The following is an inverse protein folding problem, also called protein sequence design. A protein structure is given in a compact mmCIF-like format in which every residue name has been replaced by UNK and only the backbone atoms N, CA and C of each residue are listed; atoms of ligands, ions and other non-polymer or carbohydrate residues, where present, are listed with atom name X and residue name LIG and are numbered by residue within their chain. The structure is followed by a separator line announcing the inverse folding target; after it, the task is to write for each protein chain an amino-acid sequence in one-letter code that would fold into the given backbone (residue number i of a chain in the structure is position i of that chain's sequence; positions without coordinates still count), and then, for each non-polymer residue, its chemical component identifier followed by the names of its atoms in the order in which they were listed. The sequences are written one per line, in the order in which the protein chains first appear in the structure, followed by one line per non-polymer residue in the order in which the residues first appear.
data_IF_425895053067
#
_entry.id   IF_425895053067
#
_cell.length_a   1.000
_cell.length_b   1.000
_cell.length_c   1.000
_cell.angle_alpha   90.00
_cell.angle_beta   90.00
_cell.angle_gamma   90.00
#
_symmetry.space_group_name_H-M   'P 1'
#
loop_
_entity.id
_entity.type
_entity.pdbx_description
1 polymer ?
#
# COMPACT_ATOMS: atom_id res chain seq x y z
N UNK A 1 -0.30 -10.04 22.75
CA UNK A 1 0.67 -9.42 21.46
C UNK A 1 0.31 -8.27 20.85
N UNK A 2 0.96 -7.43 19.92
CA UNK A 2 0.13 -6.58 19.17
C UNK A 2 1.69 -6.64 18.23
N UNK A 3 0.95 -5.43 16.41
CA UNK A 3 1.24 -5.53 15.43
C UNK A 3 2.68 -4.66 15.98
N UNK A 4 2.12 -3.43 16.77
CA UNK A 4 2.97 -2.61 16.98
C UNK A 4 4.37 -3.29 17.43
N UNK A 5 4.23 -4.83 18.69
CA UNK A 5 5.58 -4.97 19.37
C UNK A 5 6.03 -5.45 18.84
N UNK A 6 5.43 -6.22 17.50
CA UNK A 6 6.06 -6.67 16.19
C UNK A 6 7.24 -6.02 15.97
N UNK A 7 6.69 -4.57 15.24
CA UNK A 7 7.93 -4.37 14.63
C UNK A 7 8.44 -3.26 15.29
N UNK A 8 8.32 -2.99 16.87
CA UNK A 8 9.45 -2.71 17.86
C UNK A 8 10.48 -3.84 18.04
N UNK A 9 10.39 -5.93 18.21
CA UNK A 9 11.22 -6.48 18.15
C UNK A 9 11.79 -6.78 16.93
N UNK A 10 11.42 -6.72 15.96
CA UNK A 10 12.28 -6.43 14.39
C UNK A 10 13.18 -5.44 14.44
N UNK A 11 12.68 -4.53 14.35
CA UNK A 11 13.97 -3.10 14.89
C UNK A 11 15.01 -3.55 15.81
N UNK A 12 14.63 -4.11 16.96
CA UNK A 12 15.66 -4.45 17.78
C UNK A 12 16.80 -5.49 17.06
N UNK A 13 15.86 -6.41 16.66
CA UNK A 13 16.91 -7.45 15.80
C UNK A 13 17.81 -7.82 14.63
N UNK A 14 17.10 -6.67 13.48
CA UNK A 14 17.79 -5.52 12.76
C UNK A 14 18.99 -4.73 13.26
N UNK A 15 18.67 -4.22 14.18
CA UNK A 15 19.81 -3.20 14.98
C UNK A 15 21.43 -3.92 15.27
N UNK A 16 20.85 -5.02 15.71
CA UNK A 16 22.45 -6.20 16.14
C UNK A 16 22.48 -6.99 15.28
N UNK A 17 22.57 -6.51 13.83
CA UNK A 17 23.40 -7.16 12.41
C UNK A 17 23.63 -6.09 11.68
N UNK A 18 22.77 -4.76 11.51
CA UNK A 18 23.31 -3.96 10.67
C UNK A 18 24.42 -3.38 10.29
N UNK A 19 25.36 -3.83 10.98
CA UNK A 19 26.71 -3.43 10.86
C UNK A 19 27.22 -4.01 9.97
N UNK A 20 27.08 -5.24 10.17
CA UNK A 20 27.01 -6.43 9.66
C UNK A 20 26.64 -6.29 8.04
N UNK A 21 25.71 -6.39 7.92
CA UNK A 21 24.88 -6.50 6.87
C UNK A 21 25.03 -5.57 5.76
N UNK A 22 25.85 -4.40 6.51
CA UNK A 22 26.83 -2.82 5.80
C UNK A 22 27.72 -3.30 4.93
N UNK A 23 28.79 -3.96 6.15
CA UNK A 23 29.87 -4.61 5.77
C UNK A 23 29.72 -5.52 4.18
N UNK A 24 28.64 -6.37 4.73
CA UNK A 24 28.87 -7.47 3.71
C UNK A 24 28.21 -6.83 2.45
N UNK A 25 27.52 -5.54 1.81
CA UNK A 25 26.89 -4.90 0.79
C UNK A 25 27.83 -4.34 0.43
N UNK A 26 28.74 -3.52 1.27
CA UNK A 26 30.07 -2.74 0.79
C UNK A 26 30.84 -3.82 0.09
N UNK A 27 30.93 -4.95 0.23
CA UNK A 27 31.82 -5.53 -0.44
C UNK A 27 31.13 -6.61 -1.43
N UNK A 28 30.12 -6.17 -1.79
CA UNK A 28 29.20 -6.85 -2.98
C UNK A 28 29.31 -8.64 -2.95
N UNK A 29 29.07 -8.90 -1.69
CA UNK A 29 28.73 -10.19 -0.73
C UNK A 29 27.58 -10.52 -0.43
N UNK A 30 26.44 -10.49 -1.77
CA UNK A 30 25.33 -10.70 -1.31
C UNK A 30 24.71 -11.68 -1.13
N UNK A 31 25.39 -13.03 -1.43
CA UNK A 31 24.95 -14.02 -1.45
C UNK A 31 25.13 -14.55 0.76
N UNK A 32 26.56 -13.82 1.48
CA UNK A 32 26.12 -14.15 2.75
C UNK A 32 25.31 -12.88 3.84
N UNK A 33 24.91 -11.46 2.94
CA UNK A 33 24.54 -10.64 2.71
C UNK A 33 22.97 -11.52 3.53
N UNK A 34 22.30 -11.94 2.47
CA UNK A 34 21.08 -12.53 2.18
C UNK A 34 20.62 -13.84 3.34
N UNK A 35 22.01 -14.49 4.08
CA UNK A 35 21.39 -15.69 4.61
C UNK A 35 21.77 -15.55 6.06
N UNK A 36 22.81 -13.44 6.06
CA UNK A 36 22.25 -12.99 7.38
C UNK A 36 21.04 -12.42 7.64
N UNK A 37 20.21 -11.68 6.40
CA UNK A 37 18.76 -11.38 6.45
C UNK A 37 17.79 -12.62 6.88
N UNK A 38 17.59 -13.84 6.33
CA UNK A 38 16.84 -14.58 6.36
C UNK A 38 15.73 -14.68 7.65
N UNK A 39 16.81 -15.00 9.09
CA UNK A 39 15.74 -14.96 10.16
C UNK A 39 15.06 -13.82 10.34
N UNK A 40 15.02 -12.28 10.08
CA UNK A 40 14.59 -11.52 9.84
C UNK A 40 13.41 -11.26 8.96
N UNK A 41 13.95 -11.49 7.78
CA UNK A 41 13.00 -11.77 6.40
C UNK A 41 11.83 -12.82 6.60
N UNK A 42 12.24 -14.10 7.47
CA UNK A 42 10.93 -14.83 8.02
C UNK A 42 10.21 -14.56 9.08
N UNK A 43 10.70 -13.83 10.24
CA UNK A 43 10.08 -13.16 10.95
C UNK A 43 9.50 -11.87 10.32
N UNK A 44 9.73 -11.03 9.49
CA UNK A 44 8.75 -10.39 8.78
C UNK A 44 7.61 -10.80 7.84
N UNK A 45 7.71 -11.92 7.43
CA UNK A 45 6.91 -12.61 6.44
C UNK A 45 5.76 -13.34 7.38
N UNK A 46 5.84 -13.59 8.56
CA UNK A 46 4.88 -14.22 9.74
C UNK A 46 4.46 -13.25 10.69
N UNK A 47 5.04 -11.90 10.73
CA UNK A 47 4.70 -10.55 11.39
C UNK A 47 3.69 -9.92 10.70
N UNK A 48 3.79 -9.36 9.73
CA UNK A 48 3.91 -8.23 8.65
C UNK A 48 2.92 -8.62 7.19
N UNK A 49 3.17 -10.45 6.78
CA UNK A 49 2.59 -10.50 5.57
C UNK A 49 3.47 -9.94 4.55
N UNK A 50 4.52 -9.91 4.41
CA UNK A 50 5.58 -9.40 3.34
C UNK A 50 7.01 -9.88 3.93
N UNK A 51 7.73 -10.07 2.79
CA UNK A 51 9.32 -10.17 3.14
C UNK A 51 9.58 -8.30 2.31
N UNK A 52 10.90 -8.54 2.75
CA UNK A 52 11.68 -7.50 2.86
C UNK A 52 13.56 -7.84 1.98
N UNK A 53 13.66 -6.76 1.42
CA UNK A 53 14.89 -6.82 1.27
C UNK A 53 15.93 -5.80 1.53
N UNK A 54 17.62 -5.51 1.66
CA UNK A 54 18.46 -4.98 1.34
C UNK A 54 18.96 -4.99 0.63
N UNK A 55 20.10 -3.29 0.38
CA UNK A 55 20.38 -3.53 -0.89
C UNK A 55 21.33 -2.10 -0.65
N UNK A 56 22.66 -1.61 -1.67
CA UNK A 56 23.68 -0.56 -1.71
C UNK A 56 23.14 0.08 -2.80
N UNK A 57 22.45 0.81 -3.15
CA UNK A 57 22.16 1.85 -4.05
C UNK A 57 23.15 3.11 -4.33
N UNK A 58 24.07 2.71 -4.99
CA UNK A 58 24.93 3.96 -5.18
C UNK A 58 25.60 4.55 -4.04
N UNK A 59 25.84 3.98 -2.44
CA UNK A 59 26.43 4.67 -2.18
C UNK A 59 25.62 4.81 -0.15
N UNK A 60 24.09 4.43 -1.06
CA UNK A 60 23.20 4.84 0.22
C UNK A 60 22.20 3.51 0.42
N UNK A 61 22.43 3.09 1.80
CA UNK A 61 21.56 1.78 2.07
C UNK A 61 20.28 1.79 2.04
N UNK A 62 19.78 0.43 1.36
CA UNK A 62 18.26 0.51 1.51
C UNK A 62 17.34 -0.57 2.00
N UNK A 63 16.08 -0.16 3.18
CA UNK A 63 15.19 -1.32 3.26
C UNK A 63 14.11 -1.00 2.65
N UNK A 64 13.64 -1.99 2.02
CA UNK A 64 12.62 -1.83 1.25
C UNK A 64 11.70 -2.99 1.68
N UNK A 65 10.69 -2.97 1.78
CA UNK A 65 9.43 -3.81 1.73
C UNK A 65 8.54 -4.26 0.68
N UNK A 66 8.25 -5.48 0.38
CA UNK A 66 7.95 -6.14 -0.77
C UNK A 66 6.40 -6.70 -0.55
N UNK A 67 5.77 -5.54 -0.53
CA UNK A 67 4.00 -5.45 0.07
C UNK A 67 3.09 -6.34 -1.21
N UNK A 68 3.34 -6.50 -2.16
CA UNK A 68 2.45 -6.62 -3.23
C UNK A 68 1.40 -5.65 -3.28
N UNK A 69 0.43 -5.82 -3.86
CA UNK A 69 -0.90 -5.16 -3.71
C UNK A 69 -1.82 -4.91 -2.43
N UNK A 70 -1.25 -5.79 -1.63
CA UNK A 70 -2.03 -5.94 -0.21
C UNK A 70 -2.30 -4.93 0.66
N UNK A 71 -3.36 -3.80 0.64
CA UNK A 71 -3.47 -3.02 1.12
C UNK A 71 -3.37 -3.04 2.70
N UNK A 72 -3.85 -4.03 3.70
CA UNK A 72 -3.11 -4.53 5.16
C UNK A 72 -1.72 -4.38 5.22
N UNK A 73 -0.93 -5.42 4.11
CA UNK A 73 0.44 -5.49 4.29
C UNK A 73 0.92 -3.75 4.26
N UNK A 74 0.40 -3.07 3.48
CA UNK A 74 1.51 -2.02 2.75
C UNK A 74 0.99 -1.35 4.14
N UNK A 75 0.10 -1.05 4.89
CA UNK A 75 -0.16 -0.72 5.92
C UNK A 75 0.71 -1.09 7.35
N UNK A 76 1.14 -1.90 7.30
CA UNK A 76 1.98 -2.58 8.40
C UNK A 76 3.66 -2.50 8.20
N UNK A 77 3.72 -2.38 6.98
CA UNK A 77 5.35 -2.08 6.25
C UNK A 77 5.25 -0.45 6.79
N UNK A 78 4.37 0.09 6.18
CA UNK A 78 4.51 2.13 6.54
C UNK A 78 4.36 1.73 8.08
N UNK A 79 3.48 1.56 8.93
CA UNK A 79 4.10 1.54 10.06
C UNK A 79 5.34 1.11 10.68
N UNK A 80 5.69 0.33 10.13
CA UNK A 80 7.30 -0.53 10.74
C UNK A 80 8.22 0.53 10.18
N UNK A 81 8.22 0.96 9.22
CA UNK A 81 9.36 1.89 8.73
C UNK A 81 9.52 3.48 9.83
N UNK A 82 7.78 3.90 9.97
CA UNK A 82 7.52 4.72 10.54
C UNK A 82 8.07 4.63 12.37
N UNK A 83 8.32 3.26 12.86
CA UNK A 83 8.44 3.10 14.03
C UNK A 83 10.61 3.08 14.25
N UNK A 84 10.83 2.74 12.85
CA UNK A 84 12.13 2.52 12.67
C UNK A 84 13.10 3.69 13.86
N UNK A 85 14.13 2.96 14.72
CA UNK A 85 15.17 3.71 15.28
C UNK A 85 15.76 5.56 14.55
N UNK A 86 15.98 5.98 15.27
CA UNK A 86 16.46 7.11 14.64
C UNK A 86 17.73 6.98 14.15
N UNK A 87 18.58 6.19 14.73
CA UNK A 87 19.93 5.65 13.69
C UNK A 87 19.68 5.18 12.83
N UNK A 88 18.91 4.02 12.62
CA UNK A 88 18.49 3.41 11.14
C UNK A 88 17.96 4.46 10.05
N UNK A 89 16.82 5.54 10.30
CA UNK A 89 16.61 6.42 10.05
C UNK A 89 17.61 7.21 9.08
N UNK A 90 18.52 7.62 9.93
CA UNK A 90 19.85 8.75 9.29
C UNK A 90 20.68 7.55 8.63
N UNK A 91 20.61 6.86 8.21
CA UNK A 91 21.90 5.77 7.67
C UNK A 91 21.12 4.94 6.64
N UNK A 92 19.79 5.14 6.54
CA UNK A 92 19.01 3.96 6.04
C UNK A 92 18.03 4.49 5.11
N UNK A 93 17.65 4.27 3.66
CA UNK A 93 16.42 4.89 2.99
C UNK A 93 15.44 3.53 3.40
N UNK A 94 14.23 3.92 3.61
CA UNK A 94 13.55 3.02 4.37
C UNK A 94 12.16 3.16 3.36
N UNK A 95 12.26 1.93 2.43
CA UNK A 95 10.77 1.92 1.26
C UNK A 95 9.54 0.82 1.69
N UNK A 96 8.54 1.67 2.33
CA UNK A 96 7.46 1.11 2.43
C UNK A 96 6.47 0.13 1.63
N UNK A 97 7.23 0.49 0.43
CA UNK A 97 6.42 -0.59 -0.42
C UNK A 97 7.60 -0.97 -1.75
N UNK A 98 7.37 -1.10 -2.64
CA UNK A 98 8.55 -1.18 -3.54
C UNK A 98 8.69 -0.08 -4.30
N UNK A 99 9.87 0.58 -4.61
CA UNK A 99 9.86 1.91 -5.51
C UNK A 99 10.32 1.31 -6.90
N UNK A 100 10.05 2.36 -8.18
CA UNK A 100 10.50 2.26 -9.18
C UNK A 100 11.56 1.48 -9.81
N UNK A 101 12.37 0.80 -10.34
CA UNK A 101 12.86 0.39 -10.48
C UNK A 101 14.13 -0.07 -9.92
N UNK A 102 13.24 -0.81 -9.00
CA UNK A 102 14.42 -1.04 -7.78
C UNK A 102 15.73 -1.96 -8.22
N UNK A 103 16.76 -2.26 -7.13
CA UNK A 103 17.62 -3.40 -7.79
C UNK A 103 16.87 -4.61 -7.69
N UNK A 104 15.68 -5.35 -7.63
CA UNK A 104 15.18 -6.34 -7.49
C UNK A 104 14.37 -6.16 -9.04
N UNK A 105 14.28 -5.39 -9.48
CA UNK A 105 13.69 -4.71 -11.16
C UNK A 105 14.45 -5.23 -12.12
N UNK A 106 16.37 -4.64 -11.26
CA UNK A 106 17.32 -4.16 -12.09
C UNK A 106 18.09 -5.87 -12.80
N UNK A 107 18.13 -6.53 -11.17
CA UNK A 107 18.15 -7.70 -11.33
C UNK A 107 17.38 -9.08 -11.83
N UNK A 108 16.10 -8.65 -12.17
CA UNK A 108 15.46 -9.11 -12.74
C UNK A 108 15.58 -10.24 -13.94
N UNK A 109 15.46 -11.18 -13.95
CA UNK A 109 15.26 -12.25 -15.09
C UNK A 109 14.78 -13.12 -15.65
N UNK A 110 14.15 -13.28 -16.47
CA UNK A 110 12.35 -13.64 -16.89
C UNK A 110 13.48 -15.30 -17.80
N UNK A 111 13.19 -15.98 -17.42
CA UNK A 111 13.71 -17.62 -18.08
C UNK A 111 12.38 -18.04 -19.46
N UNK A 112 12.69 -17.63 -20.54
CA UNK A 112 11.49 -17.84 -21.37
C UNK A 112 11.89 -19.29 -22.17
N UNK A 113 11.66 -20.71 -21.93
CA UNK A 113 12.18 -21.65 -22.61
C UNK A 113 13.66 -21.91 -22.07
N UNK A 114 14.24 -21.52 -23.11
CA UNK A 114 16.04 -21.22 -23.23
C UNK A 114 16.67 -20.48 -23.49
N UNK A 115 15.80 -19.26 -23.03
CA UNK A 115 16.33 -17.77 -23.82
C UNK A 115 15.85 -16.74 -22.01
N UNK A 116 16.96 -16.15 -22.02
CA UNK A 116 16.50 -15.36 -20.53
C UNK A 116 16.96 -13.85 -21.10
N UNK A 117 15.66 -12.94 -20.86
CA UNK A 117 14.83 -11.93 -21.01
C UNK A 117 14.97 -11.02 -19.74
N UNK A 118 15.51 -9.79 -19.78
CA UNK A 118 15.52 -8.67 -18.62
C UNK A 118 15.10 -7.36 -19.07
N UNK A 119 14.53 -6.70 -18.45
CA UNK A 119 13.42 -5.43 -17.99
C UNK A 119 13.63 -5.14 -19.44
N UNK A 120 15.02 -4.80 -20.06
CA UNK A 120 15.03 -3.92 -20.96
C UNK A 120 14.49 -4.59 -22.84
N UNK A 121 14.19 -6.00 -22.78
CA UNK A 121 13.91 -6.87 -23.48
C UNK A 121 12.96 -6.72 -23.78
N UNK A 122 11.56 -5.80 -22.84
CA UNK A 122 10.36 -5.82 -23.07
C UNK A 122 9.74 -4.13 -23.09
N UNK A 123 8.57 -4.37 -24.11
CA UNK A 123 7.79 -3.24 -24.51
C UNK A 123 6.92 -3.04 -23.79
N UNK A 124 6.78 -1.51 -23.15
CA UNK A 124 5.38 -1.60 -23.28
C UNK A 124 4.45 -0.76 -24.08
N UNK A 125 3.29 -0.94 -24.56
CA UNK A 125 2.47 -0.03 -25.30
C UNK A 125 1.43 0.48 -24.52
N UNK A 126 0.72 1.36 -24.63
CA UNK A 126 -0.26 1.99 -23.83
C UNK A 126 -1.12 3.26 -24.67
N UNK A 127 -2.55 3.10 -23.75
CA UNK A 127 -3.16 4.32 -24.35
C UNK A 127 -3.97 4.83 -22.75
N UNK A 128 -3.98 6.23 -22.85
CA UNK A 128 -4.16 7.08 -21.85
C UNK A 128 -5.48 7.04 -21.73
N UNK A 129 -6.32 7.04 -20.55
CA UNK A 129 -7.78 7.36 -20.03
C UNK A 129 -7.49 8.80 -19.55
N UNK A 130 -7.53 9.91 -20.16
CA UNK A 130 -7.97 11.01 -19.28
C UNK A 130 -8.99 11.16 -18.35
N UNK A 131 -9.93 10.72 -18.68
CA UNK A 131 -10.99 10.82 -17.49
C UNK A 131 -11.08 10.44 -16.44
N UNK A 132 -10.24 8.61 -16.27
CA UNK A 132 -9.89 8.12 -15.00
C UNK A 132 -8.61 8.58 -14.44
N UNK A 133 -7.67 9.24 -15.60
CA UNK A 133 -6.34 9.52 -15.14
C UNK A 133 -5.24 8.57 -14.85
N UNK A 134 -5.77 7.29 -15.82
CA UNK A 134 -4.51 6.12 -16.06
C UNK A 134 -4.45 5.57 -17.01
N UNK A 135 -3.43 4.78 -17.38
CA UNK A 135 -2.93 3.62 -18.59
C UNK A 135 -3.40 2.56 -18.87
N UNK A 136 -3.80 2.56 -19.78
CA UNK A 136 -4.50 0.98 -19.93
C UNK A 136 -2.89 0.41 -20.98
N UNK A 137 -2.41 -0.92 -20.62
CA UNK A 137 -1.07 -0.91 -20.46
C UNK A 137 -1.37 -2.53 -21.23
N UNK A 138 -0.38 -2.36 -22.54
CA UNK A 138 -0.05 -4.39 -22.46
C UNK A 138 1.70 -4.82 -22.76
N UNK A 139 2.22 -5.31 -22.12
CA UNK A 139 3.55 -6.02 -22.34
C UNK A 139 3.83 -6.57 -23.44
N UNK A 140 5.22 -6.51 -24.34
CA UNK A 140 5.61 -7.47 -25.11
C UNK A 140 7.00 -7.49 -25.19
N UNK A 141 7.16 -8.99 -25.29
CA UNK A 141 8.57 -9.72 -25.38
C UNK A 141 8.56 -10.68 -26.60
N UNK A 142 9.54 -10.84 -27.56
CA UNK A 142 9.64 -12.03 -28.27
C UNK A 142 9.19 -13.09 -27.59
N UNK A 143 9.96 -13.57 -26.57
CA UNK A 143 9.39 -15.07 -25.97
C UNK A 143 7.60 -14.97 -25.67
N UNK A 144 7.13 -14.30 -25.37
CA UNK A 144 5.73 -14.44 -25.08
C UNK A 144 4.54 -15.05 -25.81
N UNK A 145 5.08 -15.07 -27.15
CA UNK A 145 4.27 -15.95 -28.23
C UNK A 145 4.88 -17.61 -27.76
N UNK A 146 5.84 -17.68 -27.30
CA UNK A 146 6.04 -19.10 -26.90
C UNK A 146 5.97 -19.81 -25.47
N UNK A 147 5.00 -18.30 -24.85
CA UNK A 147 3.86 -19.34 -23.45
C UNK A 147 2.67 -19.80 -24.06
N UNK A 148 2.17 -20.65 -23.72
CA UNK A 148 1.31 -21.37 -23.81
C UNK A 148 0.29 -20.65 -22.40
N UNK A 149 0.30 -20.81 -21.47
CA UNK A 149 -0.54 -20.16 -20.65
C UNK A 149 -0.64 -18.43 -20.86
N UNK A 150 -1.92 -18.39 -21.03
CA UNK A 150 -2.19 -16.97 -20.96
C UNK A 150 -2.38 -16.37 -19.57
N UNK A 151 -2.45 -17.02 -18.46
CA UNK A 151 -2.59 -16.67 -17.05
C UNK A 151 -1.57 -15.95 -17.04
N UNK A 152 -0.64 -17.08 -16.70
CA UNK A 152 0.81 -17.43 -16.13
C UNK A 152 1.24 -15.56 -16.94
N UNK A 153 1.25 -15.34 -18.84
CA UNK A 153 1.57 -14.10 -19.20
C UNK A 153 0.71 -12.99 -18.54
N UNK A 154 -0.52 -12.83 -18.59
CA UNK A 154 -1.27 -11.82 -17.61
C UNK A 154 -0.43 -11.48 -16.07
N UNK A 155 0.31 -12.19 -15.70
CA UNK A 155 0.49 -12.39 -14.31
C UNK A 155 2.21 -11.49 -14.39
N UNK A 156 2.64 -12.49 -15.40
CA UNK A 156 4.03 -11.79 -15.55
C UNK A 156 3.70 -10.23 -15.73
N UNK A 157 2.97 -9.72 -16.89
CA UNK A 157 3.10 -8.60 -17.50
C UNK A 157 3.03 -7.85 -16.77
N UNK A 158 1.96 -8.06 -15.70
CA UNK A 158 1.54 -7.50 -14.14
C UNK A 158 2.31 -7.39 -13.24
N UNK A 159 3.34 -8.09 -12.83
CA UNK A 159 4.53 -8.12 -12.14
C UNK A 159 5.56 -7.22 -12.51
N UNK A 160 6.02 -7.51 -13.66
CA UNK A 160 7.37 -7.09 -14.75
C UNK A 160 6.61 -5.36 -14.46
N UNK A 161 5.33 -4.72 -15.00
CA UNK A 161 5.20 -3.29 -14.46
C UNK A 161 5.26 -2.73 -13.79
N UNK A 162 4.96 -3.53 -12.34
CA UNK A 162 5.22 -3.16 -11.18
C UNK A 162 6.55 -2.92 -10.97
N UNK A 163 7.30 -3.78 -11.56
CA UNK A 163 8.73 -4.01 -10.89
C UNK A 163 9.35 -2.56 -11.51
N UNK A 164 8.83 -2.53 -12.89
CA UNK A 164 9.43 -1.36 -13.75
C UNK A 164 8.68 0.22 -12.42
N UNK A 165 7.56 0.63 -12.37
CA UNK A 165 7.00 1.31 -12.01
C UNK A 165 7.07 1.55 -10.59
N UNK A 166 7.34 0.61 -9.71
CA UNK A 166 6.94 0.56 -8.16
C UNK A 166 5.45 0.88 -8.36
N UNK A 167 4.98 0.16 -6.70
CA UNK A 167 3.98 -0.03 -6.29
C UNK A 167 2.97 1.33 -6.72
N UNK A 168 3.72 2.66 -5.94
CA UNK A 168 2.83 3.98 -5.80
C UNK A 168 2.21 4.17 -7.17
N UNK A 169 3.07 4.22 -8.11
CA UNK A 169 2.76 4.13 -9.80
C UNK A 169 1.77 3.90 -10.71
N UNK A 170 1.98 2.09 -9.99
CA UNK A 170 1.24 1.30 -10.32
C UNK A 170 -0.50 1.49 -10.24
N UNK A 171 -0.59 1.80 -8.87
CA UNK A 171 -1.88 1.37 -8.31
C UNK A 171 -2.30 2.68 -8.50
N UNK A 172 -1.66 4.25 -8.41
CA UNK A 172 -2.21 5.36 -9.12
C UNK A 172 -2.44 5.34 -10.45
N UNK A 173 -2.14 4.81 -11.44
CA UNK A 173 -2.31 5.22 -12.69
C UNK A 173 -2.50 4.21 -13.72
N UNK A 174 -2.45 2.83 -13.54
CA UNK A 174 -2.32 1.83 -14.16
C UNK A 174 -4.07 1.28 -14.10
N UNK A 175 -4.46 1.35 -15.25
CA UNK A 175 -6.10 1.00 -15.24
C UNK A 175 -6.22 -0.37 -15.93
N UNK A 176 -5.44 -1.13 -16.42
CA UNK A 176 -5.50 -2.48 -17.01
C UNK A 176 -4.00 -3.06 -17.66
N UNK A 177 -3.74 -4.10 -17.04
CA UNK A 177 -2.78 -4.55 -17.81
C UNK A 177 -2.66 -5.96 -18.59
N UNK A 178 -2.30 -5.71 -19.71
CA UNK A 178 -2.54 -7.26 -20.82
C UNK A 178 -1.01 -7.95 -21.10
N UNK A 179 -1.20 -8.39 -22.68
CA UNK A 179 -0.08 -9.03 -23.12
C UNK A 179 -0.06 -8.85 -24.32
N UNK A 180 0.90 -9.18 -25.33
CA UNK A 180 1.07 -9.06 -26.69
C UNK A 180 2.08 -9.88 -27.10
N UNK A 181 1.39 -11.13 -28.42
CA UNK A 181 2.37 -12.24 -28.91
C UNK A 181 2.94 -11.28 -29.82
N UNK A 182 2.62 -10.48 -30.12
CA UNK A 182 3.18 -9.65 -31.66
C UNK A 182 3.35 -8.03 -31.26
N UNK A 183 4.45 -7.13 -31.54
CA UNK A 183 4.43 -5.08 -31.21
C UNK A 183 3.30 -4.91 -32.22
N UNK A 184 2.79 -4.15 -31.68
CA UNK A 184 1.72 -2.41 -32.78
C UNK A 184 2.61 -1.30 -33.07
N UNK A 185 2.87 -1.49 -34.23
CA UNK A 185 4.14 -0.25 -34.37
C UNK A 185 3.10 0.68 -34.66
N UNK A 186 1.37 0.75 -34.64
CA UNK A 186 0.66 2.08 -34.24
C UNK A 186 0.75 2.61 -33.35
N UNK A 187 0.81 2.42 -32.22
CA UNK A 187 0.49 2.28 -30.96
C UNK A 187 1.69 3.26 -30.08
N UNK A 188 1.23 3.99 -28.96
CA UNK A 188 2.38 4.85 -27.97
C UNK A 188 2.93 3.51 -27.57
N UNK A 189 4.19 3.70 -27.45
CA UNK A 189 5.80 2.91 -27.03
C UNK A 189 6.46 3.34 -26.41
N UNK A 190 7.06 2.24 -25.13
CA UNK A 190 8.48 2.60 -24.65
C UNK A 190 8.81 1.64 -24.62
N UNK A 191 10.38 1.06 -24.18
CA UNK A 191 10.96 0.36 -23.31
C UNK A 191 10.05 0.25 -21.87
N UNK A 192 10.31 -0.90 -21.51
CA UNK A 192 9.54 -1.64 -20.16
C UNK A 192 10.35 -0.31 -18.87
N UNK A 193 11.73 -0.50 -19.14
CA UNK A 193 12.88 0.91 -18.35
C UNK A 193 12.84 1.91 -18.03
N UNK A 194 11.85 2.37 -19.34
CA UNK A 194 11.76 3.72 -19.44
C UNK A 194 10.45 3.96 -18.67
N UNK A 195 9.49 3.14 -18.56
CA UNK A 195 7.86 3.29 -18.69
C UNK A 195 7.53 4.13 -17.33
N UNK A 196 8.06 4.40 -16.49
CA UNK A 196 8.09 5.06 -15.13
C UNK A 196 8.00 6.12 -15.29
N UNK A 197 9.74 6.79 -15.75
CA UNK A 197 10.09 8.48 -16.62
C UNK A 197 8.78 8.56 -17.48
N UNK A 198 8.57 7.93 -18.54
CA UNK A 198 7.33 8.22 -19.26
C UNK A 198 6.27 8.79 -19.05
N UNK A 199 5.80 7.71 -17.89
CA UNK A 199 4.54 8.05 -17.10
C UNK A 199 4.63 8.79 -16.27
N UNK A 200 5.37 9.06 -15.65
CA UNK A 200 5.64 10.80 -14.25
C UNK A 200 5.24 12.01 -15.76
N UNK A 201 6.19 12.21 -16.37
CA UNK A 201 6.44 13.18 -17.55
C UNK A 201 4.55 13.21 -17.83
N UNK A 202 4.04 12.70 -18.59
CA UNK A 202 2.44 12.40 -18.92
C UNK A 202 1.66 12.82 -17.83
N UNK A 203 1.74 12.55 -16.56
CA UNK A 203 1.22 12.75 -15.01
C UNK A 203 1.74 14.46 -15.51
N UNK A 204 2.75 14.85 -14.66
CA UNK A 204 3.18 15.76 -15.19
C UNK A 204 2.33 16.72 -16.69
N UNK A 205 2.80 16.50 -17.31
CA UNK A 205 1.83 17.07 -18.80
C UNK A 205 0.49 17.51 -18.69
N UNK A 206 0.14 16.80 -17.93
CA UNK A 206 -1.42 16.43 -17.85
C UNK A 206 -1.98 17.07 -16.53
N UNK A 207 -1.44 17.65 -15.89
CA UNK A 207 -1.96 17.87 -14.71
C UNK A 207 -2.31 16.78 -13.39
N UNK A 208 -2.02 15.70 -13.62
CA UNK A 208 -2.45 14.31 -12.92
C UNK A 208 -2.26 14.76 -11.41
N UNK A 209 -3.08 13.98 -10.81
CA UNK A 209 -2.53 14.17 -9.07
C UNK A 209 -1.41 13.09 -8.93
N UNK A 210 -0.61 13.69 -8.11
CA UNK A 210 0.73 13.25 -7.75
C UNK A 210 0.38 12.39 -6.35
N UNK A 211 0.61 10.90 -5.73
CA UNK A 211 1.11 10.67 -5.18
C UNK A 211 2.48 10.06 -4.67
N UNK A 212 2.43 10.35 -2.79
CA UNK A 212 3.78 9.83 -2.49
C UNK A 212 3.64 8.01 -1.64
N UNK A 213 2.18 8.07 -1.39
CA UNK A 213 2.55 6.67 -1.04
C UNK A 213 0.90 5.72 -1.60
N UNK A 214 0.61 4.54 -1.85
CA UNK A 214 -0.04 3.70 -2.19
C UNK A 214 -1.56 3.92 -1.07
N UNK A 215 -0.83 4.54 0.39
CA UNK A 215 -1.64 4.37 1.37
C UNK A 215 -2.64 5.97 1.14
N UNK A 216 -2.20 6.60 0.25
CA UNK A 216 -3.23 8.22 -0.37
C UNK A 216 -3.81 8.08 -1.05
N UNK A 217 -4.45 7.34 -2.24
CA UNK A 217 -4.95 6.63 -2.89
C UNK A 217 -6.21 6.55 -2.76
N UNK A 218 -7.43 7.24 -2.43
CA UNK A 218 -8.60 7.19 -2.33
C UNK A 218 -9.40 6.74 -3.30
N UNK A 219 -10.46 5.39 -2.77
CA UNK A 219 -11.42 5.01 -3.81
C UNK A 219 -12.85 5.77 -2.84
N UNK A 220 -13.69 6.45 -3.71
CA UNK A 220 -15.23 6.71 -3.75
C UNK A 220 -15.85 6.14 -4.15
N UNK A 221 -16.91 5.86 -3.28
CA UNK A 221 -18.12 4.55 -3.51
C UNK A 221 -19.54 5.50 -3.19
N UNK A 222 -20.90 4.87 -3.84
CA UNK A 222 -21.57 5.35 -3.51
C UNK A 222 -22.42 4.54 -3.41
N UNK A 223 -22.81 3.79 -2.19
CA UNK A 223 -23.69 2.57 -2.03
C UNK A 223 -24.99 2.56 -3.03
N UNK A 224 -25.25 1.26 -3.82
CA UNK A 224 -26.66 1.31 -4.59
C UNK A 224 -27.27 0.33 -3.75
N UNK A 225 -27.87 1.26 -2.71
CA UNK A 225 -28.94 1.07 -1.44
C UNK A 225 -30.25 1.34 -1.05
N UNK A 226 -31.75 1.40 -1.13
CA UNK A 226 -32.35 2.16 -1.00
C UNK A 226 -32.05 2.97 0.84
N UNK A 227 -32.15 3.94 0.54
CA UNK A 227 -31.50 4.86 2.26
C UNK A 227 -32.27 4.82 3.31
N UNK A 228 -33.43 4.09 3.80
CA UNK A 228 -34.53 3.51 4.75
C UNK A 228 -33.89 3.24 6.03
N UNK A 229 -32.94 2.35 5.98
CA UNK A 229 -32.16 2.14 7.25
C UNK A 229 -31.41 2.81 8.10
N UNK A 230 -32.24 2.93 9.69
CA UNK A 230 -31.25 4.01 10.47
C UNK A 230 -30.01 3.30 11.56
N UNK A 231 -29.86 2.29 10.84
CA UNK A 231 -29.04 1.03 11.55
C UNK A 231 -27.25 1.45 11.19
N UNK A 232 -26.12 1.09 12.02
CA UNK A 232 -25.17 1.53 12.01
C UNK A 232 -24.84 0.83 10.44
N UNK A 233 -23.95 1.60 9.90
CA UNK A 233 -23.22 1.48 8.35
C UNK A 233 -24.30 1.15 7.07
N UNK A 234 -25.80 0.48 7.40
CA UNK A 234 -26.57 0.32 6.68
C UNK A 234 -27.10 2.04 6.06
N UNK A 235 -26.96 3.02 6.75
CA UNK A 235 -27.50 4.30 6.52
C UNK A 235 -26.08 5.23 5.60
N UNK A 236 -24.88 4.27 5.12
CA UNK A 236 -24.03 5.23 4.73
C UNK A 236 -24.45 5.75 3.00
N UNK A 237 -24.09 6.99 2.39
CA UNK A 237 -24.31 7.72 1.42
C UNK A 237 -22.89 7.84 0.54
N UNK A 238 -22.01 7.79 1.18
CA UNK A 238 -20.59 8.24 0.42
C UNK A 238 -19.72 7.63 1.24
N UNK A 239 -19.00 6.59 0.80
CA UNK A 239 -17.78 5.62 1.72
C UNK A 239 -16.21 6.82 0.85
N UNK A 240 -15.65 6.54 2.12
CA UNK A 240 -13.72 7.02 1.17
C UNK A 240 -13.38 6.54 2.01
N UNK A 241 -12.68 5.26 1.10
CA UNK A 241 -11.18 4.34 1.36
C UNK A 241 -10.36 4.44 0.92
N UNK A 242 -8.93 4.08 1.11
CA UNK A 242 -7.48 3.27 0.67
C UNK A 242 -7.33 2.33 0.74
N UNK A 243 -8.56 1.63 1.10
CA UNK A 243 -8.44 -0.04 1.53
C UNK A 243 -9.96 -0.73 0.69
N UNK A 244 -10.02 -0.74 -0.45
CA UNK A 244 -11.35 -1.00 -0.97
C UNK A 244 -12.28 -2.39 -0.93
N UNK A 245 -10.87 -3.39 -0.53
CA UNK A 245 -11.45 -4.96 -0.40
C UNK A 245 -11.90 -4.78 1.17
N UNK A 246 -11.65 -4.08 2.17
CA UNK A 246 -12.24 -4.23 3.29
C UNK A 246 -13.63 -3.71 3.28
N UNK A 247 -14.07 -2.62 2.15
CA UNK A 247 -15.09 -2.15 2.38
C UNK A 247 -15.96 -3.46 1.63
N UNK A 248 -15.78 -3.68 0.21
CA UNK A 248 -16.11 -4.79 -0.30
C UNK A 248 -16.43 -6.28 0.23
N UNK A 249 -15.82 -6.54 1.54
CA UNK A 249 -15.67 -7.61 1.89
C UNK A 249 -17.10 -7.60 3.05
N UNK A 250 -16.89 -6.25 4.17
CA UNK A 250 -17.77 -5.84 5.06
C UNK A 250 -19.44 -5.51 4.31
N UNK A 251 -19.18 -5.50 2.95
CA UNK A 251 -20.88 -4.95 2.52
C UNK A 251 -20.99 -6.67 1.48
N UNK A 252 -20.36 -7.82 1.98
CA UNK A 252 -20.90 -9.12 1.66
C UNK A 252 -20.55 -9.67 2.73
N UNK A 253 -20.39 -9.20 3.54
CA UNK A 253 -20.59 -10.35 4.92
C UNK A 253 -19.11 -11.51 5.02
N UNK A 254 -18.30 -10.85 4.21
CA UNK A 254 -16.64 -11.64 4.36
C UNK A 254 -16.02 -11.53 5.66
N UNK A 255 -15.10 -11.92 5.46
CA UNK A 255 -14.18 -11.95 6.69
C UNK A 255 -12.56 -11.78 6.84
N UNK A 256 -11.83 -12.18 5.43
CA UNK A 256 -10.63 -12.68 4.72
C UNK A 256 -9.70 -11.70 5.02
N UNK A 257 -10.37 -10.45 5.13
CA UNK A 257 -9.00 -9.06 5.20
C UNK A 257 -9.15 -9.03 6.63
N UNK A 258 -10.32 -9.03 7.21
CA UNK A 258 -10.19 -9.14 8.93
C UNK A 258 -9.34 -9.47 9.78
N UNK A 259 -9.68 -10.90 8.93
CA UNK A 259 -8.43 -11.88 9.55
C UNK A 259 -6.47 -11.67 9.36
N UNK A 260 -6.97 -11.73 8.15
CA UNK A 260 -5.58 -11.22 7.21
C UNK A 260 -4.56 -10.22 8.33
N UNK A 261 -5.25 -8.97 9.01
CA UNK A 261 -4.62 -8.18 10.06
C UNK A 261 -4.91 -8.66 11.34
N UNK A 262 -5.86 -9.76 11.79
CA UNK A 262 -5.85 -10.39 12.94
C UNK A 262 -4.71 -11.54 13.80
N UNK A 263 -4.15 -12.15 12.38
CA UNK A 263 -3.44 -13.19 12.74
C UNK A 263 -1.81 -12.32 12.74
N UNK A 264 -1.88 -11.00 12.35
CA UNK A 264 -0.76 -9.99 12.23
C UNK A 264 -0.93 -9.24 13.53
N UNK A 265 -1.81 -9.81 14.52
CA UNK A 265 -2.10 -8.84 15.81
C UNK A 265 -2.62 -7.41 15.86
N UNK A 266 -2.83 -7.15 14.72
CA UNK A 266 -4.19 -5.59 14.56
C UNK A 266 -5.19 -6.04 14.48
N UNK A 267 -5.96 -5.46 14.46
CA UNK A 267 -7.62 -5.21 13.95
C UNK A 267 -8.31 -4.07 13.21
N UNK A 268 -9.07 -4.27 12.62
CA UNK A 268 -9.86 -2.98 11.74
C UNK A 268 -11.24 -2.60 12.69
N UNK A 269 -10.79 -1.15 13.35
CA UNK A 269 -12.19 -0.50 14.17
C UNK A 269 -12.36 0.58 13.03
N UNK A 270 -13.85 1.16 13.65
CA UNK A 270 -14.54 2.08 12.85
C UNK A 270 -14.94 3.30 14.32
N UNK A 271 -14.31 4.46 14.03
CA UNK A 271 -15.13 5.66 14.67
C UNK A 271 -16.49 5.85 14.50
N UNK A 272 -18.06 6.25 15.03
CA UNK A 272 -18.74 6.47 14.59
C UNK A 272 -19.15 7.64 15.28
N UNK A 273 -20.37 9.01 14.92
CA UNK A 273 -20.67 9.74 15.93
C UNK A 273 -22.52 10.13 14.84
N UNK A 274 -23.25 11.21 15.07
CA UNK A 274 -24.62 11.08 15.22
C UNK A 274 -23.95 12.39 14.15
N UNK A 275 -24.47 12.93 13.04
CA UNK A 275 -24.48 13.87 11.99
C UNK A 275 -25.26 14.55 13.05
N UNK A 276 -24.32 15.82 13.18
CA UNK A 276 -25.51 17.12 14.01
C UNK A 276 -26.12 17.87 13.48
N UNK A 277 -25.57 18.33 12.20
CA UNK A 277 -26.24 19.70 11.40
C UNK A 277 -27.09 18.83 10.30
N UNK A 278 -26.87 17.88 9.73
CA UNK A 278 -27.53 17.30 8.66
C UNK A 278 -27.44 17.84 7.28
N UNK A 279 -25.62 18.77 7.42
CA UNK A 279 -25.96 19.63 6.36
C UNK A 279 -24.68 19.30 5.33
N UNK A 280 -23.98 19.89 4.26
CA UNK A 280 -22.54 19.72 4.30
C UNK A 280 -21.55 19.95 5.54
N UNK A 281 -21.69 20.67 6.82
CA UNK A 281 -21.31 20.56 7.93
C UNK A 281 -20.59 19.76 8.55
N UNK A 282 -21.33 18.60 8.27
CA UNK A 282 -20.94 17.12 8.72
C UNK A 282 -19.54 16.61 8.29
N UNK A 283 -20.41 16.97 6.60
CA UNK A 283 -18.76 16.28 6.17
C UNK A 283 -17.26 17.01 6.34
N UNK A 284 -17.41 18.31 6.39
CA UNK A 284 -16.40 18.86 6.66
C UNK A 284 -16.02 18.82 8.25
N UNK A 285 -17.03 18.61 8.99
CA UNK A 285 -16.49 18.18 10.11
C UNK A 285 -16.08 17.09 10.37
N UNK A 286 -16.40 15.89 10.25
CA UNK A 286 -15.40 14.63 9.64
C UNK A 286 -14.09 14.72 9.00
N UNK A 287 -14.01 15.29 8.18
CA UNK A 287 -12.29 15.48 7.85
C UNK A 287 -11.68 15.88 8.58
N UNK A 288 -12.38 17.06 9.69
CA UNK A 288 -11.36 17.52 10.69
C UNK A 288 -10.96 16.49 11.54
N UNK A 289 -12.47 15.96 12.17
CA UNK A 289 -12.10 15.05 12.68
C UNK A 289 -11.18 13.90 12.45
N UNK A 290 -11.10 13.50 11.47
CA UNK A 290 -10.59 12.44 10.51
C UNK A 290 -8.84 12.81 10.58
N UNK A 291 -8.74 14.24 10.21
CA UNK A 291 -7.13 14.59 10.16
C UNK A 291 -6.67 14.29 11.44
N UNK A 292 -7.66 14.91 12.49
CA UNK A 292 -7.03 15.22 13.82
C UNK A 292 -6.77 13.45 14.33
N UNK A 293 -7.23 12.53 14.08
CA UNK A 293 -7.69 11.33 14.94
C UNK A 293 -6.31 10.53 14.13
N UNK A 294 -5.92 10.58 12.80
CA UNK A 294 -4.94 10.28 11.97
C UNK A 294 -3.51 10.69 12.38
N UNK A 295 -3.49 11.97 13.03
CA UNK A 295 -1.83 12.60 13.23
C UNK A 295 -1.54 12.55 14.57
N UNK A 296 -2.79 11.97 15.32
CA UNK A 296 -2.41 11.91 17.03
C UNK A 296 -2.57 10.19 17.36
N UNK A 297 -3.69 9.28 15.87
CA UNK A 297 -2.81 7.94 15.91
C UNK A 297 -1.29 7.57 15.38
N UNK A 298 -1.30 8.17 14.34
CA UNK A 298 0.54 8.24 13.85
C UNK A 298 1.31 8.65 14.79
N UNK A 299 1.34 9.54 15.87
CA UNK A 299 1.50 10.27 16.40
C UNK A 299 2.29 8.83 18.08
N UNK A 300 0.85 8.54 17.96
CA UNK A 300 0.83 7.60 18.70
C UNK A 300 1.40 5.80 18.63
N UNK A 301 1.89 5.96 16.99
CA UNK A 301 2.15 4.88 16.79
C UNK A 301 1.29 3.28 16.85
N UNK A 302 -0.45 3.71 17.23
CA UNK A 302 -1.21 2.58 17.56
C UNK A 302 -2.34 3.16 16.53
N UNK A 303 -2.50 3.22 15.38
CA UNK A 303 -3.34 3.08 14.34
C UNK A 303 -3.35 4.20 13.55
N UNK A 304 -3.92 4.05 11.93
CA UNK A 304 -4.40 5.28 11.08
C UNK A 304 -5.17 4.95 10.21
N UNK A 305 -6.15 6.21 10.02
CA UNK A 305 -7.45 6.03 9.36
C UNK A 305 -7.05 6.06 8.10
N UNK A 306 -7.86 4.93 7.73
CA UNK A 306 -7.89 4.46 5.97
C UNK A 306 -9.42 4.74 5.89
N UNK A 307 -10.13 5.64 5.62
CA UNK A 307 -11.75 6.17 5.12
C UNK A 307 -12.59 6.43 6.16
N UNK A 308 -13.98 6.28 5.76
CA UNK A 308 -14.80 6.32 6.20
C UNK A 308 -15.88 6.47 5.66
N UNK A 309 -17.51 7.19 6.11
CA UNK A 309 -18.13 7.26 5.33
C UNK A 309 -19.02 8.51 5.62
N UNK A 310 -20.00 8.80 5.13
CA UNK A 310 -20.74 9.57 5.58
C UNK A 310 -22.88 9.02 5.20
N UNK A 311 -23.02 8.56 6.30
CA UNK A 311 -24.47 8.16 6.53
C UNK A 311 -25.62 9.26 6.68
N UNK A 312 -26.83 8.70 6.47
CA UNK A 312 -27.60 9.28 7.13
C UNK A 312 -27.93 9.99 8.64
N UNK A 313 -27.68 9.65 8.86
CA UNK A 313 -27.60 9.23 10.78
C UNK A 313 -26.34 9.71 11.22
N UNK A 314 -25.76 9.07 10.96
CA UNK A 314 -24.50 9.00 11.46
C UNK A 314 -22.89 9.14 10.40
N UNK A 315 -21.92 9.38 10.85
CA UNK A 315 -20.44 10.05 10.08
C UNK A 315 -19.41 8.71 10.66
N UNK A 316 -18.53 8.44 10.01
CA UNK A 316 -17.63 6.79 10.39
C UNK A 316 -16.59 7.50 9.70
N UNK A 317 -15.52 7.05 10.83
CA UNK A 317 -14.29 7.20 10.78
C UNK A 317 -13.34 5.50 10.63
N UNK A 318 -12.88 5.17 9.26
CA UNK A 318 -12.34 3.55 9.49
C UNK A 318 -11.31 3.52 9.71
N UNK A 319 -10.00 2.92 10.79
CA UNK A 319 -9.24 2.73 11.12
C UNK A 319 -8.73 1.34 11.29
N UNK A 320 -7.36 1.23 10.59
CA UNK A 320 -6.28 0.24 11.15
C UNK A 320 -5.69 0.52 12.30
N UNK A 321 -6.43 -0.31 12.92
CA UNK A 321 -5.37 -0.55 14.42
C UNK A 321 -4.37 -1.16 15.10
N UNK A 322 -3.10 -1.33 15.22
CA UNK A 322 -1.58 -2.01 15.30
C UNK A 322 -1.58 -2.04 16.65
N UNK A 323 -1.90 -1.24 18.27
CA UNK A 323 -2.70 -1.74 19.28
C UNK A 323 -3.72 -0.84 19.71
N UNK A 324 -4.38 -2.22 20.00
CA UNK A 324 -5.39 -1.76 20.38
C UNK A 324 -5.46 -0.85 22.21
N UNK A 325 -4.59 -1.40 22.91
CA UNK A 325 -4.54 -0.40 24.55
C UNK A 325 -4.15 1.17 23.99
N UNK A 326 -3.11 1.11 23.09
CA UNK A 326 -2.53 2.20 23.09
C UNK A 326 -3.97 3.16 22.26
N UNK A 327 -4.47 2.89 21.34
CA UNK A 327 -5.35 3.35 20.58
C UNK A 327 -6.46 3.99 21.61
N UNK A 328 -7.00 2.71 22.17
CA UNK A 328 -8.00 3.53 23.19
C UNK A 328 -7.34 4.60 24.33
N UNK A 329 -6.47 4.39 24.94
CA UNK A 329 -6.08 5.77 25.66
C UNK A 329 -5.63 6.65 24.64
N UNK A 330 -5.56 6.46 23.26
CA UNK A 330 -4.78 8.04 22.55
C UNK A 330 -6.74 8.75 22.25
N UNK A 331 -7.80 7.57 21.93
CA UNK A 331 -8.75 8.37 21.55
C UNK A 331 -9.24 8.88 22.77
N UNK A 332 -9.62 8.05 24.00
CA UNK A 332 -9.80 8.75 25.27
C UNK A 332 -9.05 9.89 25.56
N UNK A 333 -7.72 10.76 24.98
CA UNK A 333 -7.26 11.60 25.01
C UNK A 333 -7.95 12.49 24.36
N UNK A 334 -8.44 12.69 23.33
CA UNK A 334 -8.92 13.28 22.07
C UNK A 334 -10.58 13.68 22.73
N UNK A 335 -10.89 12.53 23.30
CA UNK A 335 -12.69 12.82 23.87
C UNK A 335 -12.78 13.43 24.74
N UNK A 336 -11.94 13.96 25.46
CA UNK A 336 -11.37 14.89 26.63
C UNK A 336 -11.32 16.63 26.16
N UNK A 337 -11.11 16.33 24.83
CA UNK A 337 -10.53 17.73 24.02
C UNK A 337 -11.65 18.60 23.30
N UNK A 338 -12.77 17.50 22.97
CA UNK A 338 -13.68 17.65 21.86
C UNK A 338 -15.36 18.15 22.60
N UNK A 339 -15.55 18.66 22.28
CA UNK A 339 -17.41 19.34 23.14
C UNK A 339 -18.10 18.22 23.25
N UNK A 340 -18.72 18.54 24.55
CA UNK A 340 -19.77 17.51 25.28
C UNK A 340 -20.79 16.73 24.52
N UNK A 341 -20.82 17.67 23.09
CA UNK A 341 -22.23 17.56 22.47
C UNK A 341 -21.84 16.08 21.56
N UNK A 342 -20.25 16.07 21.16
CA UNK A 342 -20.16 15.04 19.91
C UNK A 342 -19.74 13.70 20.90
N UNK A 343 -20.43 12.84 20.61
CA UNK A 343 -20.14 11.61 21.29
C UNK A 343 -19.82 10.61 20.45
N UNK A 344 -18.60 10.04 20.96
CA UNK A 344 -17.90 9.69 20.22
C UNK A 344 -17.99 8.06 20.66
N UNK A 345 -18.53 6.66 19.47
CA UNK A 345 -17.97 5.22 19.47
C UNK A 345 -17.41 4.65 18.73
N UNK A 346 -16.79 3.45 19.35
CA UNK A 346 -15.85 2.68 18.61
C UNK A 346 -16.82 1.14 18.74
N UNK A 347 -16.68 0.75 17.06
CA UNK A 347 -16.60 -0.43 17.21
C UNK A 347 -15.78 -1.08 16.29
N UNK A 348 -15.72 -2.96 16.42
CA UNK A 348 -14.49 -3.60 15.04
C UNK A 348 -15.51 -3.75 14.23
N UNK A 349 -15.15 -3.60 12.77
CA UNK A 349 -15.94 -4.08 11.31
C UNK A 349 -16.51 -5.06 11.62
#
# INVERSE_FOLDING_TARGET
MSARKNAIEFWKEFEKVEHSIRDLLNRENYEECMKLVEPLDSYAYESFGCHFFVDNAYGDYELTWDTGPNKTTQYLAAMVCQMAPKAIKKSWILNACLPPLSQKAIQAQVQIKDQIYTLTDFMLFYTADETQQSWHCEVYCPGFSLITNTENKKEMSMYLLELALGQCAYEAYIGSVDFLDAPKMDESFCNLVDAYEKLMDHVETKGWKTYQSPLEIYSVFQPIQDFAHDALRKDMKFIFTTHPLLIEETLEEQTDVLKDLEVKQGEFDYIYYNNLFNTREDALFRQELSKQFDQAFQKSECARVIGGAIGKSYSYIDCIVFDVHRFQSTLDQIKKQLDSKVKLHVQKF
#
